data_IF_254325199992
#
_entry.id   IF_254325199992
#
_cell.length_a   1.000
_cell.length_b   1.000
_cell.length_c   1.000
_cell.angle_alpha   90.00
_cell.angle_beta   90.00
_cell.angle_gamma   90.00
#
_symmetry.space_group_name_H-M   'P 1'
#
loop_
_entity.id
_entity.type
_entity.pdbx_description
1 polymer ?
#
# COMPACT_ATOMS: atom_id res chain seq x y z
N UNK A 1 -8.86 11.62 -15.28
CA UNK A 1 -9.80 12.13 -13.99
C UNK A 1 -10.10 11.00 -13.65
N UNK A 2 -11.03 9.83 -13.83
CA UNK A 2 -11.43 8.26 -13.59
C UNK A 2 -10.27 7.79 -13.13
N UNK A 3 -9.25 7.70 -14.11
CA UNK A 3 -8.59 7.01 -13.56
C UNK A 3 -7.53 7.01 -11.72
N UNK A 4 -7.57 8.62 -11.93
CA UNK A 4 -6.42 8.38 -10.27
C UNK A 4 -7.47 8.35 -9.20
N UNK A 5 -8.57 8.41 -9.37
CA UNK A 5 -9.48 8.24 -8.53
C UNK A 5 -9.24 6.47 -7.97
N UNK A 6 -9.59 5.70 -8.81
CA UNK A 6 -9.65 4.06 -8.83
C UNK A 6 -8.16 3.80 -8.29
N UNK A 7 -7.20 4.06 -8.74
CA UNK A 7 -5.85 3.90 -8.20
C UNK A 7 -5.47 4.83 -6.83
N UNK A 8 -5.95 5.60 -6.46
CA UNK A 8 -6.21 5.69 -4.66
C UNK A 8 -6.76 5.51 -4.07
N UNK A 9 -7.77 4.85 -4.88
CA UNK A 9 -8.56 3.90 -3.85
C UNK A 9 -8.46 2.49 -3.60
N UNK A 10 -7.52 1.91 -4.81
CA UNK A 10 -6.62 0.72 -4.65
C UNK A 10 -5.30 0.78 -3.98
N UNK A 11 -4.68 1.66 -3.85
CA UNK A 11 -3.55 2.09 -2.64
C UNK A 11 -4.09 2.08 -1.53
N UNK A 12 -4.94 2.84 -0.96
CA UNK A 12 -5.80 3.04 0.22
C UNK A 12 -6.11 1.95 0.82
N UNK A 13 -6.53 0.91 0.08
CA UNK A 13 -6.99 -0.52 0.05
C UNK A 13 -5.95 -1.25 0.17
N UNK A 14 -4.71 -1.25 -0.26
CA UNK A 14 -3.74 -2.20 0.06
C UNK A 14 -2.81 -1.30 1.10
N UNK A 15 -2.77 -0.42 1.43
CA UNK A 15 -2.37 -0.04 2.93
C UNK A 15 -3.01 -0.02 3.88
N UNK A 16 -4.60 0.10 3.80
CA UNK A 16 -4.88 -0.76 5.08
C UNK A 16 -4.77 -1.73 5.50
N UNK A 17 -5.05 -3.21 4.51
CA UNK A 17 -4.74 -4.62 4.40
C UNK A 17 -3.17 -4.88 4.49
N UNK A 18 -2.49 -3.75 4.82
CA UNK A 18 -0.63 -3.83 5.25
C UNK A 18 -1.12 -3.87 6.58
N UNK A 19 -1.54 -2.80 6.66
CA UNK A 19 -1.63 -2.57 8.24
C UNK A 19 -2.00 -3.83 9.28
N UNK A 20 -3.35 -3.99 9.00
CA UNK A 20 -4.27 -4.90 9.49
C UNK A 20 -3.17 -6.23 9.45
N UNK A 21 -2.38 -6.74 8.51
CA UNK A 21 -1.43 -7.86 8.58
C UNK A 21 -0.37 -7.65 9.44
N UNK A 22 0.19 -6.75 9.82
CA UNK A 22 0.84 -5.80 10.68
C UNK A 22 0.57 -5.91 12.23
N UNK A 23 -0.46 -5.41 12.45
CA UNK A 23 -1.13 -5.38 13.42
C UNK A 23 -2.36 -5.87 13.91
N UNK A 24 -2.97 -6.66 13.95
CA UNK A 24 -4.65 -6.73 13.68
C UNK A 24 -5.43 -6.25 14.95
N UNK A 25 -5.08 -5.77 15.46
CA UNK A 25 -5.47 -4.96 17.37
C UNK A 25 -5.36 -3.34 16.69
N UNK A 26 -5.14 -3.10 16.08
CA UNK A 26 -4.75 -1.65 15.45
C UNK A 26 -6.91 -0.91 15.52
N UNK A 27 -7.13 -0.13 15.90
CA UNK A 27 -8.06 0.41 15.63
C UNK A 27 -8.22 1.15 14.65
N UNK A 28 -9.38 1.56 13.99
CA UNK A 28 -9.85 2.36 12.89
C UNK A 28 -8.89 3.97 12.99
N UNK A 29 -8.82 5.07 14.07
CA UNK A 29 -8.31 5.66 14.29
C UNK A 29 -6.45 5.57 14.06
N UNK A 30 -6.12 4.46 14.36
CA UNK A 30 -4.82 4.10 14.17
C UNK A 30 -4.31 3.94 12.70
N UNK A 31 -5.38 2.86 11.83
CA UNK A 31 -5.40 3.15 10.61
C UNK A 31 -5.32 4.12 9.68
N UNK A 32 -6.48 4.88 10.02
CA UNK A 32 -6.51 6.53 9.41
C UNK A 32 -5.45 7.18 9.27
N UNK A 33 -4.94 7.27 10.62
CA UNK A 33 -3.54 8.20 10.70
C UNK A 33 -2.20 7.47 10.33
N UNK A 34 -2.10 6.14 10.26
CA UNK A 34 -1.01 5.80 9.59
C UNK A 34 -1.58 5.67 7.77
N UNK A 35 -2.50 5.55 7.75
CA UNK A 35 -3.30 5.44 6.25
C UNK A 35 -3.29 7.31 5.14
N UNK A 36 -3.34 8.11 6.37
CA UNK A 36 -2.64 9.20 5.72
C UNK A 36 -4.51 9.57 5.14
N UNK A 37 -5.82 9.14 5.58
CA UNK A 37 -7.00 9.68 5.88
C UNK A 37 -7.97 9.73 6.84
N UNK A 38 -9.31 10.32 6.49
CA UNK A 38 -9.70 10.26 7.34
C UNK A 38 -10.50 9.19 8.58
N UNK A 39 -11.35 9.29 9.54
CA UNK A 39 -11.45 8.12 10.50
C UNK A 39 -12.84 7.60 9.91
N UNK A 40 -13.24 8.70 8.95
CA UNK A 40 -14.83 7.87 8.05
C UNK A 40 -14.48 7.25 7.18
N UNK A 41 -13.32 7.36 6.04
CA UNK A 41 -12.69 6.78 5.22
C UNK A 41 -12.27 5.56 5.92
N UNK A 42 -11.20 5.41 6.54
CA UNK A 42 -10.95 3.98 7.34
C UNK A 42 -11.72 3.14 7.72
N UNK A 43 -13.17 3.88 8.53
CA UNK A 43 -14.21 2.90 8.67
C UNK A 43 -14.70 2.48 7.52
N UNK A 44 -14.92 3.20 6.45
CA UNK A 44 -15.89 3.03 5.48
C UNK A 44 -14.57 1.62 4.43
N UNK A 45 -13.62 1.68 4.60
CA UNK A 45 -12.78 1.08 3.89
C UNK A 45 -12.56 -0.27 4.61
N UNK A 46 -12.55 -0.13 5.75
CA UNK A 46 -13.10 -1.46 6.59
C UNK A 46 -13.74 -1.97 6.61
N UNK A 47 -15.34 -1.52 6.63
CA UNK A 47 -16.52 -2.27 6.64
C UNK A 47 -16.14 -2.88 5.18
N UNK A 48 -16.24 -2.03 3.99
CA UNK A 48 -15.96 -3.12 2.54
C UNK A 48 -15.42 -3.62 2.70
N UNK A 49 -14.19 -4.12 3.43
CA UNK A 49 -13.35 -5.21 3.07
C UNK A 49 -14.04 -6.52 4.11
N UNK A 50 -14.56 -6.22 4.88
CA UNK A 50 -15.24 -6.94 6.28
C UNK A 50 -16.54 -7.67 4.52
N UNK A 51 -17.33 -6.52 4.11
CA UNK A 51 -18.29 -7.49 3.31
C UNK A 51 -17.88 -8.16 1.93
N UNK A 52 -16.52 -7.97 2.00
CA UNK A 52 -16.20 -8.40 0.26
C UNK A 52 -15.23 -9.86 1.29
N UNK A 53 -15.54 -10.27 2.40
CA UNK A 53 -15.00 -11.23 3.15
C UNK A 53 -13.15 -11.27 2.81
N UNK A 54 -12.53 -10.18 2.75
CA UNK A 54 -11.01 -10.18 2.83
C UNK A 54 -11.06 -9.96 4.14
N UNK A 55 -11.33 -9.14 4.99
CA UNK A 55 -11.46 -9.20 6.51
C UNK A 55 -12.06 -9.81 7.37
N UNK A 56 -12.19 -10.57 8.85
CA UNK A 56 -13.03 -11.12 9.45
C UNK A 56 -12.42 -10.05 11.22
N UNK A 57 -13.59 -9.93 11.43
CA UNK A 57 -13.57 -9.59 12.48
C UNK A 57 -13.66 -10.79 13.95
N UNK A 58 -12.16 -10.54 14.63
CA UNK A 58 -11.91 -11.43 15.56
C UNK A 58 -12.50 -11.13 16.97
N UNK A 59 -13.73 -11.73 17.51
CA UNK A 59 -14.03 -11.42 18.48
C UNK A 59 -12.88 -12.33 20.28
N UNK A 60 -12.13 -11.88 20.73
CA UNK A 60 -11.28 -12.31 21.50
C UNK A 60 -11.57 -12.39 22.71
N UNK A 61 -13.06 -12.56 23.16
CA UNK A 61 -13.99 -12.55 24.15
C UNK A 61 -12.97 -13.01 25.67
N UNK A 62 -12.11 -13.63 24.96
CA UNK A 62 -10.93 -14.41 25.90
C UNK A 62 -10.37 -13.75 27.40
N UNK A 63 -10.03 -12.40 26.67
CA UNK A 63 -9.57 -11.25 27.84
C UNK A 63 -10.18 -10.47 28.73
N UNK A 64 -10.31 -10.48 29.69
CA UNK A 64 -11.56 -9.79 30.54
C UNK A 64 -11.16 -8.34 30.19
N UNK A 65 -9.95 -8.05 29.74
CA UNK A 65 -9.12 -6.18 29.69
C UNK A 65 -9.19 -5.79 28.60
N UNK A 66 -9.62 -6.20 27.46
CA UNK A 66 -9.78 -5.97 26.09
C UNK A 66 -10.57 -6.22 25.57
N UNK A 67 -11.51 -5.76 25.13
CA UNK A 67 -13.13 -5.12 23.93
C UNK A 67 -12.58 -4.64 22.85
N UNK A 68 -11.19 -5.17 22.42
CA UNK A 68 -10.91 -4.83 20.84
C UNK A 68 -11.12 -5.64 19.95
N UNK A 69 -12.11 -5.40 19.25
CA UNK A 69 -11.99 -6.43 17.39
C UNK A 69 -10.55 -6.18 17.13
N UNK A 70 -10.24 -7.42 16.74
CA UNK A 70 -9.09 -7.81 16.06
C UNK A 70 -9.54 -7.86 14.33
N UNK A 71 -8.93 -7.21 13.63
CA UNK A 71 -8.93 -7.45 12.23
C UNK A 71 -8.30 -8.41 11.99
N UNK A 72 -8.02 -9.39 10.66
CA UNK A 72 -7.83 -10.64 10.53
C UNK A 72 -7.95 -10.54 9.00
N UNK A 73 -7.04 -10.67 8.14
CA UNK A 73 -7.02 -11.14 6.82
C UNK A 73 -7.33 -12.14 7.06
N UNK A 74 -8.58 -12.75 5.71
CA UNK A 74 -8.93 -13.77 5.34
C UNK A 74 -7.93 -14.64 4.09
N UNK A 75 -7.69 -15.84 3.88
CA UNK A 75 -7.16 -16.24 2.95
C UNK A 75 -7.45 -14.96 1.61
N UNK A 76 -8.96 -15.21 1.31
CA UNK A 76 -9.10 -14.81 0.07
C UNK A 76 -8.31 -12.83 0.43
N UNK A 77 -8.65 -12.29 1.02
CA UNK A 77 -7.96 -11.30 1.51
C UNK A 77 -6.20 -11.04 1.49
N UNK A 78 -5.77 -12.11 1.75
CA UNK A 78 -4.54 -12.16 1.55
C UNK A 78 -4.08 -12.70 0.11
N UNK A 79 -5.26 -13.02 -0.55
CA UNK A 79 -4.75 -13.13 -2.31
C UNK A 79 -4.60 -11.65 -2.90
N UNK A 80 -6.15 -11.02 -2.51
CA UNK A 80 -6.33 -9.72 -2.61
C UNK A 80 -5.49 -8.65 -2.83
N UNK A 81 -4.38 -9.16 -1.52
CA UNK A 81 -3.46 -8.04 -0.72
C UNK A 81 -2.28 -7.98 -1.87
N UNK A 82 -2.14 -9.80 -2.54
CA UNK A 82 -1.01 -9.71 -3.05
C UNK A 82 -1.15 -9.19 -4.67
N UNK A 83 -2.31 -9.61 -5.22
CA UNK A 83 -2.85 -8.76 -6.61
C UNK A 83 -2.59 -7.24 -6.57
N UNK A 84 -3.10 -6.72 -5.36
CA UNK A 84 -2.98 -4.94 -5.44
C UNK A 84 -1.60 -4.65 -5.41
N UNK A 85 -0.70 -5.56 -5.04
CA UNK A 85 0.65 -5.14 -4.51
C UNK A 85 1.47 -5.23 -5.86
N UNK A 86 0.85 -6.64 -6.41
CA UNK A 86 1.73 -6.68 -7.95
C UNK A 86 1.42 -5.10 -8.61
N UNK A 87 -0.04 -4.98 -8.70
CA UNK A 87 0.09 -3.76 -9.58
C UNK A 87 -0.20 -2.46 -8.98
N UNK A 88 0.60 -2.38 -8.07
CA UNK A 88 0.81 -1.16 -7.34
C UNK A 88 2.71 -0.98 -7.58
N UNK A 89 3.48 -2.17 -7.59
CA UNK A 89 4.52 -2.29 -7.98
C UNK A 89 4.92 -2.15 -9.63
N UNK A 90 3.74 -2.38 -10.70
CA UNK A 90 4.23 -2.29 -11.74
C UNK A 90 4.05 -0.80 -11.98
N UNK A 91 3.09 0.21 -11.59
CA UNK A 91 2.67 1.25 -11.93
C UNK A 91 3.70 2.09 -11.06
N UNK A 92 4.12 1.85 -9.79
CA UNK A 92 5.75 2.96 -9.45
C UNK A 92 6.74 2.42 -10.00
N UNK A 93 7.10 1.53 -10.80
CA UNK A 93 8.07 1.27 -11.79
C UNK A 93 8.05 2.31 -12.60
N UNK A 94 6.80 2.22 -13.21
CA UNK A 94 6.28 3.51 -14.41
C UNK A 94 6.40 4.64 -14.08
N UNK A 95 6.00 4.96 -12.87
CA UNK A 95 6.37 6.15 -12.27
C UNK A 95 7.64 6.90 -12.07
N UNK A 96 8.46 5.42 -11.81
CA UNK A 96 9.79 5.97 -11.37
C UNK A 96 10.54 6.21 -12.94
N UNK A 97 10.41 5.52 -13.57
CA UNK A 97 10.70 5.72 -15.48
C UNK A 97 10.43 6.71 -15.60
N UNK A 98 9.41 7.39 -15.42
CA UNK A 98 9.48 9.05 -15.98
C UNK A 98 9.85 10.06 -15.25
N UNK A 99 9.73 9.97 -13.67
CA UNK A 99 10.72 10.72 -13.04
C UNK A 99 12.08 10.42 -13.53
N UNK A 100 12.52 9.47 -13.42
CA UNK A 100 14.25 9.60 -13.77
C UNK A 100 14.01 10.28 -15.24
N UNK A 101 13.50 10.13 -16.66
CA UNK A 101 13.56 10.96 -17.73
C UNK A 101 12.93 12.08 -17.36
N UNK A 102 12.33 12.67 -16.32
CA UNK A 102 12.33 14.30 -16.60
C UNK A 102 13.51 14.86 -15.90
N UNK A 103 14.14 14.22 -14.28
CA UNK A 103 15.23 14.84 -14.18
C UNK A 103 16.21 14.87 -14.72
N UNK A 104 16.50 13.73 -15.84
CA UNK A 104 17.58 13.95 -16.87
C UNK A 104 16.96 15.09 -17.56
N UNK A 105 16.07 15.41 -18.45
CA UNK A 105 16.04 16.36 -18.88
C UNK A 105 16.14 17.90 -18.32
N UNK A 106 15.66 17.73 -16.92
CA UNK A 106 15.94 19.17 -15.58
C UNK A 106 17.29 19.18 -15.82
N UNK A 107 18.23 18.00 -15.91
CA UNK A 107 19.61 18.50 -15.40
C UNK A 107 20.41 18.74 -16.94
N UNK A 108 20.09 18.44 -18.15
CA UNK A 108 20.57 18.60 -19.21
C UNK A 108 20.42 20.67 -19.56
N UNK A 109 18.76 20.68 -19.28
CA UNK A 109 18.57 22.16 -19.35
C UNK A 109 19.11 22.78 -17.99
N UNK A 110 19.60 22.78 -17.03
CA UNK A 110 20.19 23.44 -15.70
C UNK A 110 21.67 23.32 -16.28
N UNK A 111 22.23 22.40 -17.08
CA UNK A 111 23.48 22.52 -17.01
C UNK A 111 24.38 21.77 -16.65
N UNK A 112 23.48 20.57 -15.79
CA UNK A 112 23.96 20.15 -14.33
C UNK A 112 24.90 18.69 -15.10
N UNK A 113 24.68 18.46 -16.55
CA UNK A 113 24.89 17.15 -16.75
C UNK A 113 26.71 16.80 -16.72
N UNK A 114 26.78 15.55 -16.05
CA UNK A 114 27.83 15.60 -15.60
C UNK A 114 28.40 15.35 -14.11
N UNK A 115 27.30 15.41 -13.22
CA UNK A 115 27.72 15.47 -11.43
C UNK A 115 27.07 15.47 -11.17
N UNK A 116 25.66 15.11 -11.39
CA UNK A 116 25.07 13.50 -10.66
C UNK A 116 25.10 12.20 -10.87
N UNK A 117 25.45 11.62 -9.98
CA UNK A 117 25.64 10.17 -9.16
C UNK A 117 24.63 9.90 -9.89
N UNK A 118 25.00 8.23 -11.04
CA UNK A 118 23.61 7.89 -11.38
C UNK A 118 22.62 7.26 -10.06
N UNK A 119 21.48 7.53 -10.59
CA UNK A 119 20.62 6.93 -10.06
C UNK A 119 20.55 5.57 -9.51
N UNK A 120 20.57 5.33 -8.25
CA UNK A 120 20.47 4.09 -7.75
C UNK A 120 20.36 2.62 -8.64
N UNK A 121 20.64 2.34 -9.47
CA UNK A 121 20.39 1.25 -10.08
C UNK A 121 20.49 -0.23 -9.58
N UNK A 122 18.80 -0.08 -8.81
CA UNK A 122 18.42 -1.10 -7.57
C UNK A 122 17.55 -2.16 -8.31
N UNK A 123 17.22 -1.77 -9.62
CA UNK A 123 16.72 -3.37 -10.11
C UNK A 123 16.97 -4.38 -9.60
N UNK A 124 16.03 -5.84 -8.85
CA UNK A 124 16.16 -6.97 -8.76
C UNK A 124 17.39 -8.14 -9.65
N UNK A 125 18.91 -7.96 -9.50
CA UNK A 125 19.44 -8.64 -10.42
C UNK A 125 18.70 -10.21 -9.67
N UNK A 126 18.55 -10.52 -11.14
CA UNK A 126 17.76 -11.97 -11.60
C UNK A 126 19.14 -12.65 -11.69
N UNK A 127 19.56 -13.30 -10.40
CA UNK A 127 20.66 -13.98 -10.48
C UNK A 127 19.66 -15.33 -11.17
N UNK A 128 19.86 -15.64 -12.00
CA UNK A 128 19.69 -17.17 -12.66
C UNK A 128 20.85 -18.09 -11.80
N UNK A 129 19.64 -18.72 -11.43
CA UNK A 129 19.82 -20.01 -10.34
C UNK A 129 20.03 -21.20 -11.61
N UNK A 130 20.81 -21.59 -11.96
CA UNK A 130 21.63 -22.99 -12.60
C UNK A 130 21.00 -23.87 -11.53
#
# INVERSE_FOLDING_TARGET
MASRRHERQAETRLQVMRLIAQNPEMSTRQIAERAGISNGSAYYVLTALVEKGFVKLGNFASNPRKGQYAHLLTPKGIREKSLLTHSFIERKREEFAALQAEIEALEREAGLAGEAAPFPQTGPKETARD
#
